data_IF_457678978115
#
_entry.id   IF_457678978115
#
_cell.length_a   1.000
_cell.length_b   1.000
_cell.length_c   1.000
_cell.angle_alpha   90.00
_cell.angle_beta   90.00
_cell.angle_gamma   90.00
#
_symmetry.space_group_name_H-M   'P 1'
#
loop_
_entity.id
_entity.type
_entity.pdbx_description
1 polymer ?
#
# COMPACT_ATOMS: atom_id res chain seq x y z
N UNK A 1 11.30 21.36 3.49
CA UNK A 1 11.69 20.37 3.33
C UNK A 1 10.54 19.60 3.47
N UNK A 2 10.07 18.43 2.58
CA UNK A 2 8.95 17.65 2.89
C UNK A 2 10.07 16.63 4.03
N UNK A 3 8.95 15.94 4.68
CA UNK A 3 9.18 15.33 5.97
C UNK A 3 9.67 14.13 5.02
N UNK A 4 10.99 13.73 5.64
CA UNK A 4 11.88 12.70 4.75
C UNK A 4 11.14 11.18 4.43
N UNK A 5 10.27 10.82 5.31
CA UNK A 5 9.20 9.65 5.27
C UNK A 5 8.48 9.82 6.40
N UNK A 6 7.35 9.85 5.90
CA UNK A 6 6.69 9.54 7.33
C UNK A 6 6.76 8.18 7.81
N UNK A 7 6.36 6.96 7.05
CA UNK A 7 6.48 5.69 7.81
C UNK A 7 7.68 5.64 9.00
N UNK A 8 9.00 6.32 8.37
CA UNK A 8 10.24 6.36 9.32
C UNK A 8 10.00 7.06 10.27
N UNK A 9 9.39 8.50 10.23
CA UNK A 9 9.07 9.15 11.38
C UNK A 9 8.19 8.80 11.96
N UNK A 10 6.80 7.70 12.00
CA UNK A 10 6.51 6.90 13.25
C UNK A 10 7.26 5.84 13.48
N UNK A 11 7.67 5.39 13.50
CA UNK A 11 8.69 4.25 13.55
C UNK A 11 9.98 5.01 14.54
N UNK A 12 10.62 6.11 14.14
CA UNK A 12 11.68 7.05 15.23
C UNK A 12 11.16 7.91 16.08
N UNK A 13 9.86 8.41 15.96
CA UNK A 13 9.56 9.13 16.71
C UNK A 13 8.85 9.16 18.24
N UNK A 14 9.44 7.83 18.82
CA UNK A 14 8.96 7.42 20.29
C UNK A 14 7.62 7.21 20.86
N UNK A 15 6.89 7.73 20.09
CA UNK A 15 5.49 8.32 20.50
C UNK A 15 4.60 6.51 20.94
N UNK A 16 5.14 5.89 21.03
CA UNK A 16 4.69 4.28 21.50
C UNK A 16 4.70 3.58 20.44
N UNK A 17 3.81 2.36 20.35
CA UNK A 17 3.76 1.05 19.87
C UNK A 17 3.44 1.85 18.15
N UNK A 18 3.60 1.61 17.18
CA UNK A 18 2.74 1.82 16.30
C UNK A 18 2.46 0.41 15.22
N UNK A 19 1.04 0.99 14.89
CA UNK A 19 0.44 -0.42 14.06
C UNK A 19 0.13 -0.13 13.12
N UNK A 20 0.00 -1.65 11.99
CA UNK A 20 0.08 -1.69 10.77
C UNK A 20 -0.91 -2.80 10.27
N UNK A 21 -1.53 -2.40 9.21
CA UNK A 21 -2.09 -3.66 8.81
C UNK A 21 -1.50 -4.25 7.25
N UNK A 22 -1.79 -5.84 6.95
CA UNK A 22 -1.19 -6.29 6.35
C UNK A 22 -2.51 -6.72 5.38
N UNK A 23 -2.14 -5.99 4.11
CA UNK A 23 -3.04 -6.53 2.96
C UNK A 23 -2.38 -7.35 1.68
N UNK A 24 -3.42 -8.32 2.02
CA UNK A 24 -3.12 -9.57 1.02
C UNK A 24 -4.13 -9.56 -0.02
N UNK A 25 -4.94 -8.93 -0.06
CA UNK A 25 -6.02 -8.44 -1.70
C UNK A 25 -6.08 -7.27 -2.08
N UNK A 26 -5.88 -7.82 -3.42
CA UNK A 26 -5.97 -6.80 -4.48
C UNK A 26 -7.11 -5.70 -4.47
N UNK A 27 -6.54 -4.44 -4.71
CA UNK A 27 -7.55 -3.24 -4.99
C UNK A 27 -7.30 -1.95 -3.84
N UNK A 28 -7.12 -0.87 -4.86
CA UNK A 28 -6.06 0.26 -4.03
C UNK A 28 -7.50 1.12 -3.07
N UNK A 29 -9.05 0.74 -3.29
CA UNK A 29 -10.04 0.93 -2.31
C UNK A 29 -9.24 0.19 -0.91
N UNK A 30 -9.35 -1.35 -1.06
CA UNK A 30 -8.72 -1.71 0.57
C UNK A 30 -7.92 -0.94 0.70
N UNK A 31 -6.84 -0.69 0.04
CA UNK A 31 -5.69 0.75 0.86
C UNK A 31 -6.11 1.89 1.88
N UNK A 32 -7.23 2.22 1.06
CA UNK A 32 -7.82 3.44 1.55
C UNK A 32 -8.95 3.25 2.52
N UNK A 33 -9.44 2.38 2.77
CA UNK A 33 -10.72 1.67 3.56
C UNK A 33 -8.97 1.37 5.06
N UNK A 34 -8.40 0.57 4.76
CA UNK A 34 -7.44 -0.21 5.85
C UNK A 34 -6.55 1.53 6.25
N UNK A 35 -6.40 2.54 5.14
CA UNK A 35 -5.39 3.82 6.21
C UNK A 35 -6.72 4.80 7.07
N UNK A 36 -7.56 4.49 6.79
CA UNK A 36 -8.69 5.00 7.08
C UNK A 36 -9.27 4.59 8.62
N UNK A 37 -8.60 3.61 9.42
CA UNK A 37 -9.21 2.23 10.20
C UNK A 37 -8.21 3.30 11.26
N UNK A 38 -9.28 3.46 12.32
CA UNK A 38 -8.99 4.01 13.65
C UNK A 38 -7.59 3.66 14.33
N UNK A 39 -6.70 3.97 14.60
CA UNK A 39 -5.07 3.74 14.86
C UNK A 39 -4.61 2.72 14.07
N UNK A 40 -4.16 2.89 13.11
CA UNK A 40 -3.80 2.57 12.02
C UNK A 40 -2.56 3.29 11.44
N UNK A 41 -1.10 3.19 11.48
CA UNK A 41 -0.43 4.10 11.30
C UNK A 41 0.37 3.96 9.59
N UNK A 42 0.36 2.46 9.54
CA UNK A 42 1.02 2.06 7.96
C UNK A 42 -0.11 1.07 7.45
N UNK A 43 -0.40 0.88 6.12
CA UNK A 43 -0.37 -0.36 5.31
C UNK A 43 0.82 -1.19 4.85
N UNK A 44 0.45 -2.08 4.83
CA UNK A 44 2.10 -3.03 4.12
C UNK A 44 0.90 -3.85 3.15
N UNK A 45 1.43 -3.70 1.78
CA UNK A 45 0.80 -4.26 0.69
C UNK A 45 1.74 -5.50 0.54
N UNK A 46 1.29 -6.47 0.56
CA UNK A 46 2.01 -7.55 0.67
C UNK A 46 2.28 -8.21 -1.44
N UNK A 47 2.89 -8.10 -1.87
CA UNK A 47 2.82 -8.51 -3.02
C UNK A 47 4.02 -9.80 -3.44
N UNK A 48 4.51 -10.27 -2.16
CA UNK A 48 5.18 -11.38 -2.60
C UNK A 48 4.06 -12.81 -2.10
N UNK A 49 3.31 -13.22 -1.37
CA UNK A 49 2.44 -14.14 -1.19
C UNK A 49 0.88 -13.42 -1.44
N UNK A 50 0.84 -12.14 -1.50
CA UNK A 50 -0.39 -11.29 -1.47
C UNK A 50 -1.10 -11.61 -3.35
N UNK A 51 -2.32 -11.50 -3.06
CA UNK A 51 -2.73 -11.84 -4.78
C UNK A 51 -2.88 -10.62 -5.50
N UNK A 52 -1.23 -9.94 -5.32
CA UNK A 52 -1.01 -8.04 -5.81
C UNK A 52 0.07 -8.08 -6.89
N UNK A 53 -0.08 -8.68 -8.08
CA UNK A 53 1.29 -8.62 -8.85
C UNK A 53 0.88 -7.02 -8.67
N UNK A 54 2.41 -6.70 -9.43
CA UNK A 54 2.53 -5.45 -8.84
C UNK A 54 2.13 -4.60 -10.42
N UNK A 55 1.16 -5.28 -11.79
CA UNK A 55 0.38 -4.93 -12.65
C UNK A 55 -0.47 -4.14 -12.26
N UNK A 56 -0.67 -2.98 -12.73
CA UNK A 56 -2.41 -2.34 -12.38
C UNK A 56 -3.14 -3.15 -13.23
N UNK A 57 -3.97 -3.29 -12.45
CA UNK A 57 -5.36 -4.01 -13.15
C UNK A 57 -5.86 -3.21 -14.98
N UNK A 58 -5.26 -1.70 -14.88
CA UNK A 58 -5.46 -0.82 -15.83
C UNK A 58 -4.28 -0.54 -16.79
N UNK A 59 -3.24 -1.00 -16.87
CA UNK A 59 -1.83 -1.06 -17.45
C UNK A 59 -2.91 -1.58 -19.11
N UNK A 60 -2.73 -0.32 -19.82
CA UNK A 60 -3.03 -0.97 -20.96
C UNK A 60 -1.93 -1.73 -21.86
N UNK A 61 -2.39 -3.13 -21.95
CA UNK A 61 -1.96 -4.04 -22.83
C UNK A 61 -1.24 -3.84 -23.92
N UNK A 62 0.00 -3.77 -24.16
CA UNK A 62 0.99 -3.19 -25.10
C UNK A 62 -0.38 -4.01 -26.61
N UNK A 63 -0.59 -2.56 -27.53
CA UNK A 63 -1.74 -3.08 -28.64
C UNK A 63 -1.43 -4.30 -29.29
N UNK A 64 -2.74 -4.59 -29.99
CA UNK A 64 -2.27 -5.81 -30.80
C UNK A 64 -2.50 -5.40 -32.09
N UNK A 65 -1.45 -5.37 -32.95
CA UNK A 65 -0.97 -4.84 -34.05
C UNK A 65 -2.47 -5.29 -34.96
N UNK A 66 -3.31 -4.64 -35.82
CA UNK A 66 -4.47 -5.13 -36.47
C UNK A 66 -3.47 -6.31 -37.70
N UNK A 67 -4.91 -7.18 -37.39
CA UNK A 67 -4.80 -8.38 -38.74
C UNK A 67 -5.99 -8.28 -38.98
#
# INVERSE_FOLDING_TARGET
>A
MQAANKLKSVFTRGAGASLGVWQMIPNANVSRALAKSPGVDWVMVDCEHGNIDGMPHDAPTHGSPHL
#
